data_IF_845613988084
#
_entry.id   IF_845613988084
#
_cell.length_a   1.000
_cell.length_b   1.000
_cell.length_c   1.000
_cell.angle_alpha   90.00
_cell.angle_beta   90.00
_cell.angle_gamma   90.00
#
_symmetry.space_group_name_H-M   'P 1'
#
loop_
_entity.id
_entity.type
_entity.pdbx_description
1 polymer ?
#
# COMPACT_ATOMS: atom_id res chain seq x y z
N UNK A 1 -17.62 -45.71 -27.61
CA UNK A 1 -19.48 -46.28 -27.14
C UNK A 1 -18.84 -47.51 -26.72
N UNK A 2 -19.09 -48.12 -25.66
CA UNK A 2 -19.88 -49.48 -25.37
C UNK A 2 -18.35 -50.72 -25.05
N UNK A 3 -18.57 -50.93 -23.65
CA UNK A 3 -18.99 -52.31 -22.97
C UNK A 3 -18.01 -52.60 -21.99
N UNK A 4 -17.67 -52.19 -21.27
CA UNK A 4 -18.39 -52.67 -19.57
C UNK A 4 -17.86 -54.73 -19.41
N UNK A 5 -17.87 -54.87 -18.43
CA UNK A 5 -17.95 -55.97 -17.54
C UNK A 5 -16.69 -56.51 -17.21
N UNK A 6 -15.68 -57.37 -16.03
CA UNK A 6 -16.59 -57.75 -14.90
C UNK A 6 -15.31 -58.39 -13.77
N UNK A 7 -16.35 -58.16 -12.57
CA UNK A 7 -15.79 -59.19 -11.23
C UNK A 7 -15.02 -60.15 -11.40
N UNK A 8 -14.70 -60.83 -10.53
CA UNK A 8 -14.68 -61.09 -8.77
C UNK A 8 -13.82 -62.01 -8.03
N UNK A 9 -13.14 -61.19 -7.01
CA UNK A 9 -13.39 -61.50 -5.38
C UNK A 9 -12.64 -63.29 -4.80
N UNK A 10 -12.28 -63.24 -4.05
CA UNK A 10 -12.40 -64.60 -3.37
C UNK A 10 -11.26 -65.57 -3.63
N UNK A 11 -10.30 -66.03 -2.66
CA UNK A 11 -9.98 -65.99 -1.26
C UNK A 11 -9.07 -67.06 -0.59
N UNK A 12 -8.50 -66.82 0.12
CA UNK A 12 -8.05 -67.95 1.77
C UNK A 12 -7.10 -69.18 1.12
N UNK A 13 -6.20 -69.47 1.79
CA UNK A 13 -5.57 -69.49 2.95
C UNK A 13 -4.22 -70.86 3.15
N UNK A 14 -2.99 -70.35 3.81
CA UNK A 14 -2.99 -70.99 4.68
C UNK A 14 -1.61 -70.53 5.48
N UNK A 15 -1.69 -71.42 7.24
CA UNK A 15 -1.41 -70.79 8.41
C UNK A 15 0.06 -71.48 8.21
N UNK A 16 0.76 -70.72 9.00
CA UNK A 16 2.31 -71.29 9.58
C UNK A 16 2.86 -70.70 10.61
N UNK A 17 2.48 -71.75 11.77
CA UNK A 17 3.42 -71.06 13.23
C UNK A 17 4.73 -71.23 13.59
N UNK A 18 4.90 -70.16 14.07
CA UNK A 18 6.51 -70.23 14.97
C UNK A 18 7.34 -68.64 16.03
N UNK A 19 7.28 -68.70 16.79
CA UNK A 19 8.16 -68.72 17.49
C UNK A 19 8.38 -66.60 17.90
N UNK A 20 7.97 -66.31 19.12
CA UNK A 20 8.45 -65.00 19.21
C UNK A 20 9.60 -65.19 20.03
N UNK A 21 10.08 -64.10 20.20
CA UNK A 21 11.39 -63.32 21.15
C UNK A 21 10.77 -62.02 21.67
N UNK A 22 11.50 -62.26 23.08
CA UNK A 22 10.67 -61.12 24.25
C UNK A 22 10.46 -60.02 24.28
N UNK A 23 9.56 -59.51 24.78
CA UNK A 23 8.84 -58.26 24.95
C UNK A 23 10.27 -57.12 25.40
N UNK A 24 10.73 -56.55 24.20
CA UNK A 24 11.48 -55.07 24.46
C UNK A 24 10.50 -54.09 25.14
N UNK A 25 10.87 -53.51 26.30
CA UNK A 25 9.68 -52.40 27.00
C UNK A 25 10.08 -51.15 26.13
N UNK A 26 9.29 -50.88 25.71
CA UNK A 26 9.39 -49.08 24.63
C UNK A 26 9.99 -47.85 25.56
N UNK A 27 10.70 -47.28 25.20
CA UNK A 27 10.77 -46.14 25.74
C UNK A 27 9.93 -45.47 26.36
N UNK A 28 9.75 -45.14 27.87
CA UNK A 28 8.87 -44.14 27.69
C UNK A 28 8.67 -42.66 26.97
N UNK A 29 7.63 -42.36 26.38
CA UNK A 29 8.13 -41.66 24.93
C UNK A 29 7.70 -40.12 25.62
N UNK A 30 8.87 -39.00 25.50
CA UNK A 30 9.29 -37.67 25.88
C UNK A 30 8.13 -37.33 26.56
N UNK A 31 7.70 -36.39 27.45
CA UNK A 31 6.21 -36.11 27.50
C UNK A 31 5.76 -35.25 26.73
N UNK A 32 5.00 -35.11 25.85
CA UNK A 32 4.50 -33.97 24.33
C UNK A 32 4.73 -32.87 25.11
N UNK A 33 5.04 -32.21 24.39
CA UNK A 33 5.37 -30.19 24.43
C UNK A 33 4.03 -30.03 24.68
N UNK A 34 3.85 -29.81 26.18
CA UNK A 34 2.76 -28.97 26.49
C UNK A 34 2.64 -27.93 25.21
N UNK A 35 1.78 -28.00 24.76
CA UNK A 35 1.06 -26.85 24.30
C UNK A 35 0.38 -25.96 24.51
N UNK A 36 0.82 -25.41 25.15
CA UNK A 36 0.38 -23.70 25.79
C UNK A 36 -0.98 -23.25 24.71
N UNK A 37 -1.93 -22.74 25.95
CA UNK A 37 -3.43 -21.89 25.02
C UNK A 37 -2.96 -20.69 24.25
N UNK A 38 -1.79 -20.71 24.24
CA UNK A 38 -1.65 -19.40 23.27
C UNK A 38 -1.90 -19.11 22.00
N UNK A 39 -2.77 -20.59 21.15
CA UNK A 39 -2.86 -20.18 19.95
C UNK A 39 -4.47 -19.64 20.07
N UNK A 40 -5.39 -19.73 20.91
CA UNK A 40 -6.47 -19.71 21.44
C UNK A 40 -6.89 -18.18 21.41
N UNK A 41 -5.92 -17.29 22.04
CA UNK A 41 -5.47 -16.37 22.87
C UNK A 41 -5.11 -15.25 21.35
N UNK A 42 -4.16 -16.02 21.13
CA UNK A 42 -3.68 -14.93 19.85
C UNK A 42 -4.94 -15.04 18.96
N UNK A 43 -5.29 -15.84 18.59
CA UNK A 43 -6.90 -16.02 17.21
C UNK A 43 -7.83 -14.66 18.05
N UNK A 44 -7.94 -15.02 18.59
CA UNK A 44 -9.23 -14.14 19.36
C UNK A 44 -8.73 -12.67 19.86
N UNK A 45 -7.64 -11.90 20.26
CA UNK A 45 -6.79 -11.08 19.95
C UNK A 45 -6.59 -10.11 18.72
N UNK A 46 -5.92 -11.07 17.40
CA UNK A 46 -5.80 -11.27 16.16
C UNK A 46 -7.08 -10.34 15.42
N UNK A 47 -7.93 -11.53 15.86
CA UNK A 47 -9.82 -11.38 15.39
C UNK A 47 -10.09 -9.53 16.22
N UNK A 48 -10.28 -8.97 17.38
CA UNK A 48 -10.42 -8.03 17.51
C UNK A 48 -9.85 -6.98 17.07
N UNK A 49 -8.14 -6.96 16.68
CA UNK A 49 -7.34 -6.41 15.74
C UNK A 49 -7.45 -5.98 14.65
N UNK A 50 -8.20 -6.66 14.16
CA UNK A 50 -8.53 -7.30 12.82
C UNK A 50 -9.83 -6.43 12.59
N UNK A 51 -10.75 -6.51 13.68
CA UNK A 51 -12.55 -6.30 13.61
C UNK A 51 -11.90 -4.86 13.50
N UNK A 52 -11.20 -4.06 14.76
CA UNK A 52 -11.03 -2.95 14.50
C UNK A 52 -10.67 -1.95 13.44
N UNK A 53 -9.13 -2.76 12.49
CA UNK A 53 -9.24 -2.08 11.10
C UNK A 53 -9.89 -2.77 10.27
N UNK A 54 -11.12 -3.78 10.25
CA UNK A 54 -11.69 -3.86 9.32
C UNK A 54 -13.36 -2.61 9.52
N UNK A 55 -13.31 -1.70 10.66
CA UNK A 55 -13.82 -0.73 10.88
C UNK A 55 -13.41 0.48 10.16
N UNK A 56 -11.86 0.78 9.55
CA UNK A 56 -11.50 1.04 8.73
C UNK A 56 -12.03 0.81 7.65
N UNK A 57 -13.09 1.35 6.77
CA UNK A 57 -13.65 1.04 5.34
C UNK A 57 -12.60 0.52 4.51
N UNK A 58 -11.17 1.14 4.51
CA UNK A 58 -9.88 0.95 3.40
C UNK A 58 -9.20 0.03 3.99
N UNK A 59 -9.07 -0.23 5.17
CA UNK A 59 -8.58 -2.06 5.84
C UNK A 59 -9.64 -2.74 5.18
N UNK A 60 -10.29 -2.81 5.26
CA UNK A 60 -12.04 -3.75 4.80
C UNK A 60 -11.74 -3.96 3.81
N UNK A 61 -11.98 -2.98 2.72
CA UNK A 61 -12.05 -2.78 1.46
C UNK A 61 -11.02 -3.96 0.82
N UNK A 62 -9.32 -3.42 1.64
CA UNK A 62 -8.49 -3.84 0.91
C UNK A 62 -8.27 -5.52 1.36
N UNK A 63 -8.83 -5.90 2.41
CA UNK A 63 -8.64 -7.73 2.76
C UNK A 63 -9.85 -8.05 2.77
N UNK A 64 -11.59 -7.51 2.16
CA UNK A 64 -12.51 -7.93 1.67
C UNK A 64 -13.20 -8.67 3.00
N UNK A 65 -12.74 -7.89 4.23
CA UNK A 65 -13.60 -8.35 5.80
C UNK A 65 -14.97 -7.42 5.80
N UNK A 66 -15.73 -7.40 5.31
CA UNK A 66 -17.02 -6.13 5.24
C UNK A 66 -17.75 -7.04 6.91
N UNK A 67 -17.54 -6.68 7.67
CA UNK A 67 -18.28 -7.10 9.28
C UNK A 67 -19.91 -7.40 8.96
N UNK A 68 -20.39 -8.51 9.08
CA UNK A 68 -21.81 -9.13 9.53
C UNK A 68 -22.32 -8.51 10.39
N UNK A 69 -21.66 -8.08 11.43
CA UNK A 69 -21.67 -6.98 13.18
C UNK A 69 -21.72 -5.78 12.83
N UNK A 70 -22.95 -5.20 12.87
CA UNK A 70 -23.27 -3.61 12.91
C UNK A 70 -22.07 -3.09 13.52
N UNK A 71 -21.52 -1.69 13.41
CA UNK A 71 -20.46 -0.95 14.26
C UNK A 71 -21.63 -0.37 15.53
N UNK A 72 -20.97 -0.36 16.90
CA UNK A 72 -22.14 0.47 17.54
C UNK A 72 -22.02 1.47 16.81
N UNK A 73 -23.41 2.25 17.37
CA UNK A 73 -23.74 3.54 16.67
C UNK A 73 -23.23 4.64 17.05
N UNK A 74 -21.92 4.65 17.87
CA UNK A 74 -21.49 5.82 18.00
C UNK A 74 -19.82 5.89 17.28
N UNK A 75 -19.27 4.85 16.46
CA UNK A 75 -18.21 4.78 15.65
C UNK A 75 -18.11 5.64 14.63
N UNK A 76 -17.66 6.87 13.83
CA UNK A 76 -17.44 7.89 12.74
C UNK A 76 -16.16 6.96 12.19
N UNK A 77 -16.17 5.95 11.14
CA UNK A 77 -14.90 5.58 10.49
C UNK A 77 -13.99 6.66 9.25
N UNK A 78 -14.80 7.94 9.91
CA UNK A 78 -14.26 8.77 9.53
C UNK A 78 -13.23 10.10 10.22
N UNK A 79 -13.74 9.76 11.46
CA UNK A 79 -12.96 10.60 12.31
C UNK A 79 -11.50 9.88 12.30
N UNK A 80 -10.41 10.48 12.09
CA UNK A 80 -9.31 10.18 11.53
C UNK A 80 -8.69 10.17 13.16
N UNK A 81 -8.93 11.23 14.18
CA UNK A 81 -8.65 11.07 15.50
C UNK A 81 -9.04 9.99 16.47
N UNK A 82 -10.65 9.71 16.32
CA UNK A 82 -11.34 8.62 16.65
C UNK A 82 -10.81 7.31 16.18
N UNK A 83 -10.63 7.53 15.46
CA UNK A 83 -10.16 6.06 14.43
C UNK A 83 -8.48 6.33 15.03
N UNK A 84 -7.40 6.46 15.17
CA UNK A 84 -6.27 6.72 15.79
C UNK A 84 -5.92 6.19 17.18
N UNK A 85 -7.18 6.31 17.62
CA UNK A 85 -7.05 6.30 19.29
C UNK A 85 -8.06 4.99 19.01
N UNK A 86 -8.55 4.56 18.63
CA UNK A 86 -9.17 3.01 18.32
C UNK A 86 -8.43 1.98 17.92
N UNK A 87 -7.78 1.66 16.98
CA UNK A 87 -6.34 1.64 16.56
C UNK A 87 -5.23 1.18 17.48
N UNK A 88 -5.11 2.53 18.28
CA UNK A 88 -3.94 2.25 19.58
C UNK A 88 -4.56 1.71 20.38
N UNK A 89 -6.01 2.13 20.98
CA UNK A 89 -6.52 0.99 21.91
C UNK A 89 -6.54 -0.87 21.70
N UNK A 90 -6.96 -0.79 20.72
CA UNK A 90 -6.56 -2.49 20.27
C UNK A 90 -5.73 -2.63 20.38
N UNK A 91 -4.47 -2.03 19.29
CA UNK A 91 -3.15 -2.71 19.28
C UNK A 91 -2.42 -2.76 20.62
N UNK A 92 -2.44 -2.18 21.34
CA UNK A 92 -2.42 -2.06 23.24
C UNK A 92 -2.79 -3.09 23.39
N UNK A 93 -4.19 -3.83 23.38
CA UNK A 93 -4.70 -4.91 23.44
C UNK A 93 -3.90 -6.05 23.37
N UNK A 94 -3.81 -6.14 22.06
CA UNK A 94 -2.88 -7.15 21.12
C UNK A 94 -1.46 -7.14 21.40
N UNK A 95 -0.95 -6.35 21.95
CA UNK A 95 0.77 -6.10 22.42
C UNK A 95 0.71 -7.19 23.82
N UNK A 96 -0.03 -6.51 24.70
CA UNK A 96 -0.28 -7.46 26.19
C UNK A 96 -0.83 -9.03 25.62
N UNK A 97 -1.61 -9.08 25.02
CA UNK A 97 -2.13 -10.39 25.09
C UNK A 97 -0.55 -11.71 24.00
N UNK A 98 -0.24 -10.59 23.53
CA UNK A 98 0.39 -11.53 22.91
C UNK A 98 2.24 -11.46 23.40
N UNK A 99 2.29 -10.74 24.19
CA UNK A 99 3.97 -10.66 25.07
C UNK A 99 4.27 -12.34 25.24
N UNK A 100 5.55 -11.95 24.39
CA UNK A 100 6.24 -13.34 24.45
C UNK A 100 6.68 -14.06 23.54
N UNK A 101 5.24 -13.90 22.38
CA UNK A 101 5.74 -14.47 20.85
C UNK A 101 6.35 -13.94 19.86
N UNK A 102 7.48 -14.64 19.24
CA UNK A 102 8.12 -14.26 18.45
C UNK A 102 7.76 -14.40 16.97
N UNK A 103 6.64 -15.11 16.68
CA UNK A 103 5.82 -15.11 15.13
C UNK A 103 5.95 -14.10 14.19
N UNK A 104 6.33 -14.33 13.10
CA UNK A 104 6.42 -13.35 12.05
C UNK A 104 5.05 -12.75 11.81
N UNK A 105 3.75 -12.89 12.06
CA UNK A 105 2.60 -12.99 11.84
C UNK A 105 2.44 -11.72 12.94
N UNK A 106 2.57 -12.22 13.88
CA UNK A 106 2.76 -10.92 15.19
C UNK A 106 3.07 -9.73 15.20
N UNK A 107 4.20 -9.98 14.21
CA UNK A 107 5.27 -8.77 14.08
C UNK A 107 4.37 -8.06 12.76
N UNK A 108 4.10 -8.68 11.75
CA UNK A 108 3.10 -7.99 10.56
C UNK A 108 1.91 -7.31 11.23
N UNK A 109 1.33 -8.13 11.72
CA UNK A 109 -0.35 -6.81 12.75
C UNK A 109 0.17 -5.97 13.31
N UNK A 110 1.30 -6.06 14.09
CA UNK A 110 1.49 -4.69 14.68
C UNK A 110 2.06 -3.63 14.30
N UNK A 111 2.89 -4.17 13.46
CA UNK A 111 3.32 -3.04 12.28
C UNK A 111 2.27 -2.53 11.35
N UNK A 112 1.42 -3.18 10.60
CA UNK A 112 0.76 -2.93 10.28
C UNK A 112 -1.12 -2.15 10.98
N UNK A 113 -0.87 -2.13 12.10
CA UNK A 113 -2.03 -1.34 13.26
C UNK A 113 -1.20 -0.10 13.91
N UNK A 114 0.12 0.05 13.59
CA UNK A 114 0.97 1.20 14.22
C UNK A 114 0.77 2.06 12.57
N UNK A 115 1.24 1.54 11.65
CA UNK A 115 0.55 2.01 10.23
C UNK A 115 -0.33 2.74 9.87
N UNK A 116 -1.30 2.13 10.00
CA UNK A 116 -2.93 2.24 10.59
C UNK A 116 -2.93 3.69 10.84
N UNK A 117 -2.81 3.62 12.65
CA UNK A 117 -3.14 4.46 13.59
C UNK A 117 -2.51 5.67 13.22
N UNK A 118 -0.84 5.55 12.76
CA UNK A 118 -0.35 6.97 12.01
C UNK A 118 -0.90 7.44 10.90
N UNK A 119 -1.18 6.57 10.06
CA UNK A 119 -2.24 7.22 8.59
C UNK A 119 -3.17 7.70 9.51
N UNK A 120 -4.59 7.28 9.94
CA UNK A 120 -5.59 7.86 10.60
C UNK A 120 -5.25 8.95 11.50
N UNK A 121 -4.06 9.68 12.28
CA UNK A 121 -3.71 10.72 12.89
C UNK A 121 -3.22 11.65 11.90
N UNK A 122 -2.50 11.28 10.37
CA UNK A 122 -2.05 12.10 9.48
C UNK A 122 -3.81 12.71 8.97
N UNK A 123 -4.28 12.07 8.66
CA UNK A 123 -5.79 11.89 7.55
C UNK A 123 -6.65 13.30 8.90
N UNK A 124 -6.43 13.13 10.17
CA UNK A 124 -7.19 14.15 10.95
C UNK A 124 -6.56 15.21 10.53
N UNK A 125 -4.93 15.26 10.40
CA UNK A 125 -4.49 16.65 10.54
C UNK A 125 -4.50 17.46 9.02
N UNK A 126 -4.68 16.40 7.90
CA UNK A 126 -4.71 17.07 6.58
C UNK A 126 -5.87 16.74 5.49
N UNK A 127 -6.15 17.69 4.60
CA UNK A 127 -7.02 17.74 4.28
C UNK A 127 -6.62 17.24 2.53
N UNK A 128 -5.57 16.80 2.80
CA UNK A 128 -4.86 16.49 1.43
C UNK A 128 -4.82 15.12 1.42
N UNK A 129 -4.51 14.26 2.57
CA UNK A 129 -4.97 13.22 3.06
C UNK A 129 -6.56 12.54 2.85
N UNK A 130 -7.26 13.99 2.92
CA UNK A 130 -9.03 13.69 3.21
C UNK A 130 -9.39 13.64 1.52
N UNK A 131 -8.93 14.26 0.74
CA UNK A 131 -9.16 13.95 -0.33
C UNK A 131 -8.42 12.93 -1.26
N UNK A 132 -7.54 12.07 -0.83
CA UNK A 132 -7.05 11.07 -0.72
C UNK A 132 -7.60 10.01 -0.53
N UNK A 133 -8.04 10.08 1.15
CA UNK A 133 -9.52 9.19 1.62
C UNK A 133 -10.63 9.36 0.90
N UNK A 134 -11.23 10.53 0.39
CA UNK A 134 -12.26 10.49 -0.51
C UNK A 134 -12.22 9.97 -2.15
N UNK A 135 -11.05 9.39 -2.34
CA UNK A 135 -10.79 8.45 -3.30
C UNK A 135 -11.04 7.17 -3.50
N UNK A 136 -10.07 6.74 -2.13
CA UNK A 136 -9.83 5.39 -2.16
C UNK A 136 -10.94 4.95 -2.11
N UNK A 137 -12.24 5.10 -0.64
CA UNK A 137 -13.58 5.00 -0.93
C UNK A 137 -14.60 4.92 -2.10
N UNK A 138 -14.23 6.00 -3.11
CA UNK A 138 -14.63 5.61 -4.34
C UNK A 138 -14.45 4.47 -4.76
N UNK A 139 -13.36 4.44 -4.96
CA UNK A 139 -12.83 3.16 -5.63
C UNK A 139 -12.82 2.25 -4.52
N UNK A 140 -12.90 1.83 -3.36
CA UNK A 140 -13.08 0.46 -2.39
C UNK A 140 -14.56 0.43 -2.72
N UNK A 141 -15.74 1.65 -2.96
CA UNK A 141 -17.13 1.48 -3.28
C UNK A 141 -17.32 0.90 -4.81
N UNK A 142 -16.12 1.06 -5.34
CA UNK A 142 -16.01 0.61 -7.18
C UNK A 142 -15.83 -1.33 -7.24
N UNK A 143 -15.10 -1.59 -5.83
CA UNK A 143 -14.68 -3.38 -6.22
C UNK A 143 -15.57 -4.45 -5.42
N UNK A 144 -16.52 -3.43 -4.17
CA UNK A 144 -17.41 -4.41 -3.42
C UNK A 144 -18.63 -3.92 -3.49
N UNK A 145 -19.37 -5.13 -3.76
CA UNK A 145 -21.01 -4.74 -3.30
C UNK A 145 -21.30 -4.17 -1.99
N UNK A 146 -20.17 -4.77 -0.80
CA UNK A 146 -20.69 -4.10 0.55
C UNK A 146 -20.14 -2.70 0.82
N UNK A 147 -19.02 -2.67 0.55
CA UNK A 147 -18.82 -1.00 0.35
C UNK A 147 -19.49 -0.41 -0.32
N UNK A 148 -20.30 -1.16 -1.98
CA UNK A 148 -21.21 -0.12 -2.62
C UNK A 148 -22.36 -0.02 -1.69
N UNK A 149 -22.52 -0.65 -0.92
CA UNK A 149 -23.98 0.19 0.09
C UNK A 149 -23.76 0.81 1.32
N UNK A 150 -22.54 1.01 1.25
CA UNK A 150 -22.29 1.99 2.22
C UNK A 150 -21.91 3.82 1.95
N UNK A 151 -20.86 3.27 0.27
CA UNK A 151 -20.92 4.43 -0.34
C UNK A 151 -22.08 4.41 -1.48
N UNK A 152 -22.99 3.48 -1.56
CA UNK A 152 -24.42 3.93 -2.36
C UNK A 152 -25.22 4.95 -1.51
N UNK A 153 -25.13 5.82 -0.67
CA UNK A 153 -26.10 6.30 0.30
C UNK A 153 -25.08 7.53 -0.48
N UNK A 154 -25.25 8.55 -1.29
CA UNK A 154 -25.36 9.92 -1.66
C UNK A 154 -25.55 10.91 -0.53
N UNK A 155 -25.97 10.96 0.25
CA UNK A 155 -26.07 11.63 1.65
C UNK A 155 -24.79 11.54 2.24
N UNK A 156 -24.61 10.18 2.47
CA UNK A 156 -23.35 10.12 3.39
C UNK A 156 -21.87 10.50 2.57
N UNK A 157 -21.93 10.38 1.19
CA UNK A 157 -20.51 10.50 0.51
C UNK A 157 -20.62 11.92 0.38
N UNK A 158 -21.99 12.74 -0.02
CA UNK A 158 -21.73 14.04 0.00
C UNK A 158 -21.27 14.77 1.33
N UNK A 159 -21.79 14.32 2.47
CA UNK A 159 -21.67 14.96 3.65
C UNK A 159 -20.24 14.70 4.32
N UNK A 160 -19.65 13.62 3.85
CA UNK A 160 -18.20 13.70 3.89
C UNK A 160 -17.21 14.39 3.00
N UNK A 161 -17.67 14.73 1.67
CA UNK A 161 -17.09 15.93 0.72
C UNK A 161 -17.20 17.27 1.30
N UNK A 162 -18.61 17.56 2.09
CA UNK A 162 -18.55 18.55 2.77
C UNK A 162 -17.53 18.90 4.55
N UNK A 163 -17.17 17.80 4.90
CA UNK A 163 -16.79 17.33 6.10
C UNK A 163 -15.28 18.08 5.20
N UNK A 164 -14.49 17.68 4.37
CA UNK A 164 -13.33 18.31 3.69
C UNK A 164 -13.54 19.33 3.31
N UNK A 165 -14.66 20.06 2.80
CA UNK A 165 -14.31 21.47 2.12
C UNK A 165 -14.63 21.79 3.50
N UNK A 166 -15.28 21.73 5.00
CA UNK A 166 -15.26 22.29 6.05
C UNK A 166 -14.33 22.60 6.76
N UNK A 167 -13.34 21.05 6.69
CA UNK A 167 -11.66 21.13 7.36
C UNK A 167 -10.77 22.19 6.35
N UNK A 168 -11.08 22.56 4.75
CA UNK A 168 -10.59 23.13 3.91
C UNK A 168 -10.93 24.90 3.68
N UNK A 169 -11.83 24.99 4.67
CA UNK A 169 -12.11 26.49 4.38
C UNK A 169 -11.85 27.35 6.01
N UNK A 170 -11.77 26.36 7.00
CA UNK A 170 -11.69 26.80 8.08
C UNK A 170 -9.95 27.38 8.76
N UNK A 171 -8.90 26.56 7.30
CA UNK A 171 -7.44 26.52 7.64
C UNK A 171 -6.71 27.39 6.14
N UNK A 172 -6.05 28.25 6.38
CA UNK A 172 -5.32 28.38 5.53
C UNK A 172 -4.51 27.86 4.43
N UNK A 173 -4.70 27.50 3.95
CA UNK A 173 -4.19 26.32 3.18
C UNK A 173 -2.91 26.87 1.69
N UNK A 174 -1.61 26.66 1.65
CA UNK A 174 -0.72 26.69 0.61
C UNK A 174 -1.60 26.29 -0.75
N UNK A 175 -0.59 26.83 -2.02
CA UNK A 175 -1.52 26.82 -3.39
C UNK A 175 -1.01 25.60 -3.71
N UNK A 176 -0.23 24.88 -3.60
CA UNK A 176 0.49 23.03 -3.70
C UNK A 176 -0.84 22.59 -2.82
N UNK A 177 -0.71 22.75 -1.48
CA UNK A 177 -2.09 22.21 -1.09
C UNK A 177 -3.27 22.11 -1.61
N UNK A 178 -3.72 23.32 -2.42
CA UNK A 178 -5.03 23.19 -3.08
C UNK A 178 -5.06 22.63 -4.05
N UNK A 179 -3.73 22.65 -4.39
CA UNK A 179 -3.60 22.12 -6.52
C UNK A 179 -3.62 20.43 -5.79
N UNK A 180 -3.12 20.02 -5.24
CA UNK A 180 -3.08 18.85 -4.69
C UNK A 180 -4.69 18.09 -4.49
N UNK A 181 -5.25 18.96 -3.93
CA UNK A 181 -6.74 18.61 -3.37
C UNK A 181 -7.31 18.56 -4.67
N UNK A 182 -7.44 19.39 -5.73
CA UNK A 182 -7.80 19.81 -6.79
C UNK A 182 -7.34 18.36 -7.95
N UNK A 183 -6.42 18.18 -7.56
CA UNK A 183 -6.19 16.75 -8.91
C UNK A 183 -6.70 15.76 -8.17
N UNK A 184 -7.01 15.56 -6.91
CA UNK A 184 -7.14 14.64 -6.00
C UNK A 184 -8.93 14.27 -6.29
N UNK A 185 -9.63 15.08 -6.99
CA UNK A 185 -11.14 15.09 -6.84
C UNK A 185 -11.61 15.35 -8.68
N UNK A 186 -10.71 15.33 -9.58
CA UNK A 186 -10.34 14.64 -10.66
C UNK A 186 -10.93 13.50 -11.08
N UNK A 187 -10.25 12.23 -10.33
CA UNK A 187 -10.64 11.15 -10.63
C UNK A 187 -12.19 10.71 -9.77
N UNK A 188 -12.60 11.23 -8.50
CA UNK A 188 -13.49 11.14 -7.85
C UNK A 188 -14.73 11.65 -8.68
N UNK A 189 -14.74 13.02 -9.58
CA UNK A 189 -15.56 13.24 -10.08
C UNK A 189 -15.92 12.25 -11.40
N UNK A 190 -14.97 11.62 -11.90
CA UNK A 190 -14.77 10.91 -13.23
C UNK A 190 -15.35 9.91 -12.91
N UNK A 191 -15.25 9.12 -11.29
CA UNK A 191 -15.66 7.73 -11.01
C UNK A 191 -17.03 8.11 -10.62
N UNK A 192 -17.78 9.07 -10.17
CA UNK A 192 -19.35 9.38 -9.88
C UNK A 192 -19.96 9.51 -10.88
N UNK A 193 -19.62 9.96 -12.02
CA UNK A 193 -20.25 10.18 -13.12
C UNK A 193 -20.68 9.04 -13.68
N UNK A 194 -19.25 8.14 -14.09
CA UNK A 194 -19.41 6.74 -15.07
C UNK A 194 -20.44 5.72 -14.16
N UNK A 195 -20.90 6.35 -12.88
CA UNK A 195 -21.13 4.92 -12.25
C UNK A 195 -23.08 5.52 -11.79
N UNK A 196 -23.34 6.60 -12.77
CA UNK A 196 -25.04 6.95 -12.48
C UNK A 196 -25.11 8.30 -12.44
N UNK A 197 -24.32 9.07 -13.38
CA UNK A 197 -24.27 10.33 -13.66
C UNK A 197 -24.75 11.42 -12.17
N UNK A 198 -25.68 11.99 -12.81
CA UNK A 198 -26.30 13.97 -12.00
C UNK A 198 -27.38 13.05 -11.39
N UNK A 199 -28.07 11.65 -11.90
CA UNK A 199 -29.19 11.28 -11.16
C UNK A 199 -29.03 10.85 -9.41
N UNK A 200 -27.82 9.41 -9.56
CA UNK A 200 -27.84 9.06 -8.60
C UNK A 200 -26.94 9.59 -7.23
N UNK A 201 -25.68 10.25 -7.56
CA UNK A 201 -25.14 11.05 -7.11
C UNK A 201 -25.00 12.42 -7.14
N UNK A 202 -26.19 13.01 -7.30
CA UNK A 202 -27.06 14.48 -7.19
C UNK A 202 -26.19 15.18 -6.22
N UNK A 203 -26.08 14.76 -4.72
CA UNK A 203 -26.23 15.45 -3.53
C UNK A 203 -24.44 15.23 -3.67
N UNK A 204 -23.64 14.42 -3.77
CA UNK A 204 -21.86 14.25 -3.91
C UNK A 204 -21.51 15.25 -4.56
N UNK A 205 -22.14 14.99 -6.02
CA UNK A 205 -21.43 15.78 -7.40
C UNK A 205 -21.77 17.87 -6.54
N UNK A 206 -23.02 17.64 -6.36
CA UNK A 206 -23.21 18.96 -5.68
C UNK A 206 -21.93 19.58 -4.44
N UNK A 207 -21.75 18.84 -2.93
CA UNK A 207 -20.65 19.02 -2.45
C UNK A 207 -19.25 19.07 -3.36
N UNK A 208 -19.13 18.02 -4.01
CA UNK A 208 -17.74 18.43 -4.93
C UNK A 208 -17.69 19.41 -5.91
N UNK A 209 -18.49 20.10 -6.78
CA UNK A 209 -18.63 21.05 -7.06
C UNK A 209 -18.56 22.03 -6.10
N UNK A 210 -19.33 22.36 -4.62
CA UNK A 210 -19.06 23.53 -3.76
C UNK A 210 -17.21 23.18 -3.37
N UNK A 211 -16.86 22.02 -2.70
CA UNK A 211 -15.42 22.13 -2.67
C UNK A 211 -14.52 22.96 -3.85
N UNK A 212 -14.91 22.30 -5.25
CA UNK A 212 -14.04 23.43 -6.26
C UNK A 212 -14.15 24.51 -6.37
N UNK A 213 -15.30 24.75 -5.83
CA UNK A 213 -15.48 26.85 -5.95
C UNK A 213 -14.44 27.11 -4.95
N UNK A 214 -14.52 26.55 -3.47
CA UNK A 214 -13.92 26.69 -2.23
C UNK A 214 -11.93 26.66 -2.86
N UNK A 215 -12.19 25.40 -3.47
CA UNK A 215 -10.44 25.36 -3.92
C UNK A 215 -10.02 26.43 -4.92
N UNK A 216 -11.17 27.15 -5.99
CA UNK A 216 -10.95 27.72 -7.02
C UNK A 216 -11.03 28.98 -6.38
N UNK A 217 -12.03 29.72 -5.58
CA UNK A 217 -12.31 30.81 -5.72
C UNK A 217 -11.26 31.78 -4.48
N UNK A 218 -10.43 30.53 -3.79
CA UNK A 218 -8.65 31.37 -3.39
C UNK A 218 -7.36 32.14 -4.70
N UNK A 219 -8.01 31.23 -6.00
CA UNK A 219 -7.12 31.67 -6.97
C UNK A 219 -7.23 33.15 -7.00
N UNK A 220 -8.48 33.51 -6.97
CA UNK A 220 -8.98 35.07 -7.48
C UNK A 220 -8.66 35.94 -6.48
N UNK A 221 -7.74 35.43 -5.18
CA UNK A 221 -7.41 36.32 -3.91
C UNK A 221 -5.82 37.08 -4.26
N UNK A 222 -5.16 36.49 -5.70
CA UNK A 222 -3.94 37.75 -5.57
C UNK A 222 -2.69 36.75 -5.26
N UNK A 223 -1.50 37.08 -6.14
CA UNK A 223 -0.46 36.57 -5.52
C UNK A 223 0.67 36.59 -4.39
N UNK A 224 -0.47 36.99 -2.95
CA UNK A 224 -0.10 36.82 -1.92
C UNK A 224 0.96 35.43 -1.66
N UNK A 225 1.97 35.43 -1.15
CA UNK A 225 3.27 33.85 -0.92
C UNK A 225 2.32 33.75 -0.21
N UNK A 226 2.20 32.35 -0.43
CA UNK A 226 1.13 31.39 0.74
C UNK A 226 2.33 30.83 1.49
N UNK A 227 2.23 30.28 2.75
CA UNK A 227 2.84 29.54 3.38
C UNK A 227 3.27 28.47 2.96
N UNK A 228 4.67 28.44 2.81
CA UNK A 228 5.73 27.12 2.43
C UNK A 228 5.08 25.74 3.36
N UNK A 229 4.58 24.78 3.01
CA UNK A 229 4.27 23.77 3.55
C UNK A 229 5.52 23.39 4.25
N UNK A 230 4.88 23.05 5.93
CA UNK A 230 5.88 23.17 6.62
C UNK A 230 6.41 21.79 6.29
N UNK A 231 7.68 21.08 5.93
CA UNK A 231 7.91 20.48 6.03
C UNK A 231 7.86 19.14 7.27
N UNK A 232 6.95 18.10 7.21
CA UNK A 232 6.73 17.42 8.23
C UNK A 232 7.71 16.63 8.45
N UNK A 233 7.90 15.83 9.92
CA UNK A 233 9.13 14.95 10.76
C UNK A 233 9.04 13.59 9.23
N UNK A 234 9.90 13.39 8.71
CA UNK A 234 10.20 12.09 7.58
C UNK A 234 10.12 10.88 9.03
N UNK A 235 10.62 10.56 9.95
CA UNK A 235 10.12 9.65 10.64
C UNK A 235 8.47 9.47 10.61
N UNK A 236 7.74 10.35 11.43
CA UNK A 236 6.04 9.91 11.01
C UNK A 236 5.69 9.40 9.53
N UNK A 237 6.50 10.16 8.48
CA UNK A 237 5.77 9.10 7.28
C UNK A 237 6.47 7.67 7.01
N UNK A 238 7.97 7.28 7.37
CA UNK A 238 8.06 6.20 7.60
C UNK A 238 7.47 5.10 8.77
N UNK A 239 6.77 5.85 9.76
CA UNK A 239 5.68 4.84 10.36
C UNK A 239 4.61 4.54 9.90
N UNK A 240 4.18 5.29 9.02
CA UNK A 240 2.84 5.05 7.94
C UNK A 240 3.21 3.74 6.58
N UNK A 241 4.36 4.33 6.28
CA UNK A 241 5.09 2.82 5.08
C UNK A 241 5.23 1.52 5.45
N UNK A 242 5.34 1.43 7.24
CA UNK A 242 5.84 0.46 7.85
C UNK A 242 7.15 -0.09 7.57
N UNK A 243 8.23 1.54 8.20
CA UNK A 243 9.00 1.15 8.14
C UNK A 243 10.53 1.68 9.54
N UNK A 244 10.82 1.02 10.04
CA UNK A 244 11.32 0.91 10.55
C UNK A 244 13.00 1.94 11.23
N UNK A 245 13.68 2.07 9.47
CA UNK A 245 14.66 2.65 9.39
C UNK A 245 14.69 3.97 9.92
N UNK A 246 16.21 4.63 10.01
CA UNK A 246 16.12 5.95 10.54
C UNK A 246 16.44 6.54 9.19
N UNK A 247 15.77 8.06 9.09
CA UNK A 247 15.94 8.49 7.95
C UNK A 247 18.00 9.00 6.69
N UNK A 248 18.69 8.36 7.52
CA UNK A 248 19.89 8.36 7.38
C UNK A 248 20.15 6.99 6.49
N UNK A 249 19.45 6.09 7.31
CA UNK A 249 19.42 4.68 6.36
C UNK A 249 18.93 4.95 5.06
N UNK A 250 17.31 5.39 5.58
CA UNK A 250 16.36 5.84 4.03
C UNK A 250 17.17 6.37 2.64
N UNK A 251 18.42 7.28 3.53
CA UNK A 251 18.53 8.32 2.28
C UNK A 251 19.57 6.94 1.76
N UNK A 252 20.56 6.59 2.52
CA UNK A 252 21.15 5.62 1.99
C UNK A 252 21.09 4.91 1.60
N UNK A 253 20.00 4.05 1.46
CA UNK A 253 18.86 2.78 0.96
C UNK A 253 18.51 3.15 -0.07
N UNK A 254 18.19 4.33 -0.74
CA UNK A 254 17.19 4.89 -1.73
C UNK A 254 18.40 5.53 -2.80
N UNK A 255 19.44 6.15 -2.00
CA UNK A 255 20.46 6.71 -3.06
C UNK A 255 21.34 5.38 -3.82
N UNK A 256 21.36 4.14 -2.89
CA UNK A 256 22.35 2.87 -3.46
C UNK A 256 21.25 2.14 -4.70
N UNK A 257 19.77 2.20 -4.28
CA UNK A 257 18.88 1.86 -5.31
C UNK A 257 18.84 2.73 -6.25
N UNK A 258 18.65 4.16 -6.51
CA UNK A 258 18.72 4.88 -7.66
C UNK A 258 19.64 4.40 -8.52
N UNK A 259 20.85 4.72 -8.13
CA UNK A 259 22.11 4.09 -8.51
C UNK A 259 22.07 3.14 -9.70
N UNK A 260 21.89 2.51 -8.63
CA UNK A 260 21.62 0.57 -9.23
C UNK A 260 20.38 0.52 -10.48
N UNK A 261 19.50 0.96 -10.42
CA UNK A 261 18.28 0.90 -11.08
C UNK A 261 18.23 2.11 -12.33
N UNK A 262 19.01 2.90 -12.41
CA UNK A 262 19.56 3.90 -13.29
C UNK A 262 20.84 3.06 -14.30
N UNK A 263 21.41 2.45 -13.57
CA UNK A 263 22.40 1.73 -14.43
C UNK A 263 21.69 0.76 -15.63
N UNK A 264 21.26 0.23 -14.51
CA UNK A 264 20.06 -1.26 -15.46
C UNK A 264 18.78 -0.39 -16.31
N UNK A 265 18.52 0.47 -15.56
CA UNK A 265 17.69 1.49 -16.88
C UNK A 265 18.12 1.66 -18.33
N UNK A 266 19.21 2.54 -17.65
CA UNK A 266 20.19 3.18 -19.25
C UNK A 266 21.03 1.67 -20.29
N UNK A 267 21.36 1.06 -19.40
CA UNK A 267 22.37 -0.26 -19.60
C UNK A 267 20.50 -1.21 -21.04
N UNK A 268 19.73 -1.02 -20.22
CA UNK A 268 18.29 -1.54 -20.82
C UNK A 268 17.51 -1.22 -21.73
N UNK A 269 17.45 0.82 -22.02
CA UNK A 269 17.23 1.54 -22.42
C UNK A 269 18.49 1.31 -24.16
N UNK A 270 19.41 1.17 -23.52
CA UNK A 270 20.65 1.34 -24.92
C UNK A 270 20.51 -0.17 -25.59
N UNK A 271 20.25 -1.47 -25.36
CA UNK A 271 19.53 -2.08 -26.32
C UNK A 271 18.39 -2.07 -27.23
N UNK A 272 17.80 -0.90 -26.64
CA UNK A 272 16.48 -0.74 -28.04
C UNK A 272 16.91 0.55 -28.82
N UNK A 273 15.99 0.10 -30.10
CA UNK A 273 16.45 1.43 -30.97
C UNK A 273 16.19 2.49 -30.34
N UNK A 274 16.53 4.05 -30.32
CA UNK A 274 16.39 4.90 -30.46
C UNK A 274 14.76 5.22 -30.38
N UNK A 275 13.91 5.03 -31.28
CA UNK A 275 12.48 5.31 -31.41
C UNK A 275 12.09 4.83 -30.46
N UNK A 276 12.06 3.03 -29.86
CA UNK A 276 11.90 2.37 -28.90
C UNK A 276 11.95 2.91 -27.63
N UNK A 277 13.25 3.58 -27.75
CA UNK A 277 13.85 4.34 -26.26
C UNK A 277 12.90 4.70 -25.64
N UNK A 278 12.91 5.89 -26.77
CA UNK A 278 11.50 7.43 -26.69
C UNK A 278 10.44 6.92 -26.16
N UNK A 279 10.06 5.76 -27.01
CA UNK A 279 8.47 5.50 -26.43
C UNK A 279 8.22 5.05 -25.40
N UNK A 280 9.34 3.97 -25.01
CA UNK A 280 9.42 3.72 -23.61
C UNK A 280 9.69 4.15 -22.07
N UNK A 281 10.46 5.50 -22.65
CA UNK A 281 10.63 6.68 -21.49
C UNK A 281 9.34 7.44 -21.32
N UNK A 282 8.40 7.49 -22.27
CA UNK A 282 7.40 8.38 -22.59
C UNK A 282 6.06 7.61 -21.77
N UNK A 283 6.27 5.84 -22.56
CA UNK A 283 4.90 5.15 -21.54
C UNK A 283 5.42 5.26 -20.15
N UNK A 284 6.48 5.00 -19.96
CA UNK A 284 7.11 5.12 -18.22
C UNK A 284 6.25 6.36 -17.41
N UNK A 285 6.77 7.31 -18.26
CA UNK A 285 6.31 8.83 -17.57
C UNK A 285 4.98 8.99 -17.37
N UNK A 286 3.84 8.70 -18.52
CA UNK A 286 2.61 8.33 -18.56
C UNK A 286 2.15 7.53 -17.33
N UNK A 287 2.76 5.84 -16.83
CA UNK A 287 2.34 5.56 -15.73
C UNK A 287 2.92 5.63 -14.24
N UNK A 288 4.29 6.53 -14.25
CA UNK A 288 4.38 7.49 -12.88
C UNK A 288 3.28 7.92 -12.11
N UNK A 289 2.51 8.92 -13.53
CA UNK A 289 1.01 9.63 -12.83
C UNK A 289 -0.39 8.81 -12.64
N UNK A 290 -0.26 7.22 -13.33
CA UNK A 290 -1.08 6.37 -12.88
C UNK A 290 -1.37 6.09 -11.54
N UNK A 291 -2.41 5.88 -11.18
CA UNK A 291 -3.26 4.94 -9.69
C UNK A 291 -3.61 3.91 -10.29
N UNK A 292 -3.59 2.93 -10.20
CA UNK A 292 -4.01 1.65 -10.57
C UNK A 292 -3.29 0.62 -9.24
N UNK A 293 -4.64 -0.57 -8.64
CA UNK A 293 -4.50 -1.36 -7.92
C UNK A 293 -4.01 -2.65 -7.87
N UNK A 294 -2.57 -2.66 -6.80
CA UNK A 294 -1.66 -3.81 -6.83
C UNK A 294 -2.37 -4.88 -5.64
N UNK A 295 -3.43 -5.68 -6.28
CA UNK A 295 -4.09 -6.85 -5.77
C UNK A 295 -3.30 -8.35 -6.21
N UNK A 296 -2.95 -9.10 -4.61
CA UNK A 296 -1.94 -9.79 -5.04
C UNK A 296 -2.62 -11.34 -3.83
N UNK A 297 -3.42 -12.19 -4.40
CA UNK A 297 -3.98 -13.32 -3.84
C UNK A 297 -3.43 -13.74 -3.36
N UNK A 298 -2.74 -13.94 -2.29
CA UNK A 298 -2.52 -14.96 -1.44
C UNK A 298 -3.34 -16.02 -0.48
N UNK A 299 -3.23 -17.26 -0.90
CA UNK A 299 -4.81 -18.20 -0.08
C UNK A 299 -4.43 -18.76 1.15
N UNK A 300 -3.00 -18.69 1.32
CA UNK A 300 -2.90 -18.90 2.80
C UNK A 300 -2.72 -17.66 4.19
N UNK A 301 -2.78 -16.56 3.49
CA UNK A 301 -3.03 -15.62 4.58
C UNK A 301 -4.19 -14.32 4.10
N UNK A 302 -4.52 -13.99 4.94
CA UNK A 302 -5.74 -12.74 4.72
C UNK A 302 -5.09 -11.52 4.83
N UNK A 303 -4.06 -11.30 5.70
CA UNK A 303 -3.19 -10.31 6.14
C UNK A 303 -2.41 -10.06 4.60
N UNK A 304 -1.84 -10.99 4.17
CA UNK A 304 -0.86 -10.83 3.28
C UNK A 304 -1.65 -10.82 1.40
N UNK A 305 -2.76 -11.25 1.86
CA UNK A 305 -3.71 -10.88 0.88
C UNK A 305 -4.22 -9.56 0.52
N UNK A 306 -4.20 -9.04 1.64
CA UNK A 306 -4.58 -7.55 1.86
C UNK A 306 -4.32 -6.65 -0.08
N UNK A 307 -5.29 -5.87 -0.48
CA UNK A 307 -4.54 -5.25 -1.54
C UNK A 307 -3.57 -3.96 -0.21
N UNK A 308 -2.60 -3.64 -1.77
CA UNK A 308 -1.44 -2.61 -1.07
C UNK A 308 -2.37 -1.39 -0.20
N UNK A 309 -1.23 -0.94 0.63
CA UNK A 309 -2.00 0.15 1.26
C UNK A 309 -1.73 1.13 0.31
N UNK A 310 -2.17 2.56 -0.30
CA UNK A 310 -2.19 3.57 -0.86
C UNK A 310 -0.47 3.85 -1.16
N UNK A 311 0.34 3.78 -0.11
CA UNK A 311 1.40 4.16 -0.16
C UNK A 311 2.36 3.55 -0.86
N UNK A 312 2.04 2.01 -0.78
CA UNK A 312 3.05 1.19 -1.79
C UNK A 312 2.70 0.67 -2.81
N UNK A 313 1.20 0.62 -3.21
CA UNK A 313 0.55 0.41 -4.22
C UNK A 313 1.28 0.85 -5.80
N UNK A 314 1.60 2.19 -5.83
CA UNK A 314 2.37 2.34 -7.10
C UNK A 314 3.57 1.69 -7.25
N UNK A 315 4.61 1.22 -6.06
CA UNK A 315 5.41 0.57 -5.99
C UNK A 315 5.72 -0.73 -6.33
N UNK A 316 4.26 -1.55 -5.55
CA UNK A 316 4.19 -3.22 -5.95
C UNK A 316 3.65 -3.10 -7.47
N UNK A 317 3.12 -2.53 -8.30
CA UNK A 317 2.91 -2.25 -9.36
C UNK A 317 3.80 -2.65 -10.76
N UNK A 318 5.03 -1.27 -10.40
CA UNK A 318 5.96 -1.80 -11.25
C UNK A 318 6.84 -2.36 -10.81
N UNK A 319 7.20 -3.25 -9.52
CA UNK A 319 7.61 -4.75 -8.92
C UNK A 319 6.74 -5.70 -10.20
N UNK A 320 5.92 -5.69 -10.17
CA UNK A 320 4.66 -6.41 -11.25
C UNK A 320 4.89 -6.60 -12.32
N UNK A 321 5.04 -5.39 -13.14
CA UNK A 321 5.25 -5.37 -14.15
C UNK A 321 6.86 -5.59 -14.63
N UNK A 322 7.99 -5.56 -13.90
CA UNK A 322 9.03 -6.25 -13.77
C UNK A 322 9.31 -7.83 -13.70
N UNK A 323 8.34 -8.09 -13.10
CA UNK A 323 8.27 -9.70 -12.81
C UNK A 323 7.64 -10.41 -14.23
N UNK A 324 6.53 -9.51 -14.46
CA UNK A 324 5.74 -10.21 -15.81
C UNK A 324 6.73 -9.55 -17.04
N UNK A 325 7.53 -8.87 -17.08
CA UNK A 325 8.08 -8.20 -18.34
C UNK A 325 8.27 -9.33 -19.53
N UNK A 326 7.66 -9.70 -20.47
CA UNK A 326 8.40 -10.81 -21.54
C UNK A 326 9.36 -10.03 -22.37
N UNK A 327 8.86 -8.61 -23.07
CA UNK A 327 10.01 -8.41 -24.04
C UNK A 327 11.12 -7.37 -23.27
N UNK A 328 12.38 -7.10 -23.63
CA UNK A 328 13.50 -5.91 -23.68
C UNK A 328 12.72 -4.46 -23.31
N UNK A 329 11.82 -4.50 -23.85
CA UNK A 329 11.14 -2.71 -24.10
C UNK A 329 10.27 -2.81 -22.78
N UNK A 330 8.96 -4.01 -22.28
CA UNK A 330 8.61 -3.81 -21.71
C UNK A 330 9.60 -3.95 -20.46
N UNK A 331 10.58 -4.73 -19.81
CA UNK A 331 11.40 -4.61 -19.14
C UNK A 331 12.40 -3.37 -18.59
N UNK A 332 12.75 -2.58 -19.80
CA UNK A 332 13.02 -0.89 -19.68
C UNK A 332 11.94 -0.35 -19.41
N UNK A 333 10.83 -0.31 -19.48
CA UNK A 333 9.80 0.59 -18.70
C UNK A 333 9.67 0.37 -17.57
N UNK A 334 9.61 -0.74 -17.19
CA UNK A 334 9.62 -1.37 -15.62
C UNK A 334 10.62 -1.00 -15.17
N UNK A 335 12.07 -1.20 -15.57
CA UNK A 335 13.58 -0.44 -14.89
C UNK A 335 13.34 0.91 -14.82
N UNK A 336 12.86 1.75 -15.70
CA UNK A 336 12.55 3.48 -15.78
C UNK A 336 11.88 3.36 -14.63
N UNK A 337 10.46 2.90 -14.21
CA UNK A 337 9.06 3.45 -13.54
C UNK A 337 10.16 3.18 -12.14
N UNK A 338 10.59 1.94 -11.90
CA UNK A 338 11.09 1.63 -10.82
C UNK A 338 12.42 2.47 -10.15
N UNK A 339 12.93 3.32 -11.05
CA UNK A 339 14.38 3.64 -10.88
C UNK A 339 13.42 5.43 -10.46
N UNK A 340 12.40 6.07 -11.47
CA UNK A 340 11.37 6.89 -10.88
C UNK A 340 10.74 6.83 -9.14
N UNK A 341 10.24 5.82 -9.17
CA UNK A 341 9.78 5.89 -7.87
C UNK A 341 10.96 5.91 -6.79
N UNK A 342 11.97 5.00 -7.10
CA UNK A 342 13.11 5.77 -6.34
C UNK A 342 13.47 7.32 -6.15
N UNK A 343 13.32 7.95 -7.06
CA UNK A 343 13.82 9.38 -7.22
C UNK A 343 12.84 10.44 -6.49
N UNK A 344 11.55 9.79 -6.66
CA UNK A 344 10.66 10.98 -6.34
C UNK A 344 10.90 10.34 -4.76
N UNK A 345 10.97 9.39 -3.89
CA UNK A 345 11.31 9.21 -2.70
C UNK A 345 12.41 9.91 -2.38
N UNK A 346 13.60 10.12 -3.06
CA UNK A 346 14.72 10.24 -2.44
C UNK A 346 14.08 12.27 -2.43
N UNK A 347 13.31 12.88 -3.22
CA UNK A 347 12.88 14.10 -3.52
C UNK A 347 12.27 14.18 -1.81
N UNK A 348 11.30 13.43 -1.48
CA UNK A 348 10.58 13.21 -0.69
C UNK A 348 11.12 13.69 1.08
N UNK A 349 12.41 12.07 1.04
CA UNK A 349 13.32 12.18 2.03
C UNK A 349 14.11 13.89 2.35
N UNK A 350 14.66 14.30 1.09
CA UNK A 350 15.74 15.85 1.30
C UNK A 350 14.50 16.53 1.62
N UNK A 351 13.52 17.21 0.70
CA UNK A 351 12.20 18.00 1.37
C UNK A 351 12.10 17.97 3.05
N UNK A 352 11.95 16.49 3.61
CA UNK A 352 11.84 16.11 5.27
C UNK A 352 12.80 16.03 6.37
N UNK A 353 14.08 16.41 5.48
CA UNK A 353 15.31 15.53 6.55
C UNK A 353 16.00 17.20 6.73
N UNK A 354 15.99 17.67 4.92
CA UNK A 354 17.59 18.73 5.03
C UNK A 354 16.75 20.06 4.57
N UNK A 355 15.26 19.96 4.59
CA UNK A 355 15.16 21.18 4.00
C UNK A 355 15.60 21.96 2.96
N UNK A 356 15.68 21.30 1.99
CA UNK A 356 16.42 21.39 1.06
C UNK A 356 15.59 21.93 -0.02
N UNK A 357 15.62 23.03 -1.16
CA UNK A 357 15.00 23.82 -1.46
C UNK A 357 15.01 22.81 -3.24
N UNK A 358 13.55 22.71 -3.47
CA UNK A 358 13.50 22.47 -4.71
C UNK A 358 14.23 22.42 -5.73
N UNK A 359 15.32 23.69 -5.94
CA UNK A 359 16.23 23.75 -7.37
C UNK A 359 17.28 22.61 -7.01
N UNK A 360 17.77 22.74 -5.37
CA UNK A 360 18.82 21.88 -4.87
C UNK A 360 18.46 20.90 -5.58
N UNK A 361 17.56 20.10 -4.63
CA UNK A 361 16.86 18.60 -5.46
C UNK A 361 16.86 18.10 -6.63
N UNK A 362 16.24 18.72 -7.25
CA UNK A 362 15.90 18.57 -9.18
C UNK A 362 17.76 18.36 -9.64
N UNK A 363 18.26 19.22 -9.24
CA UNK A 363 20.37 19.57 -9.58
C UNK A 363 20.53 18.13 -9.47
N UNK A 364 20.20 16.92 -8.54
CA UNK A 364 21.05 16.17 -8.35
C UNK A 364 20.23 14.54 -8.38
N UNK A 365 18.75 14.75 -8.33
CA UNK A 365 17.84 13.59 -8.82
C UNK A 365 17.03 13.68 -9.76
N UNK A 366 17.51 13.08 -10.85
CA UNK A 366 16.74 13.15 -12.12
C UNK A 366 15.75 11.82 -12.57
N UNK A 367 14.58 12.35 -13.59
CA UNK A 367 13.61 11.25 -13.79
C UNK A 367 14.45 10.71 -14.73
N UNK A 368 14.29 9.91 -15.22
CA UNK A 368 14.29 8.89 -16.97
C UNK A 368 13.19 8.99 -17.66
N UNK A 369 12.18 9.05 -16.85
CA UNK A 369 10.84 9.02 -17.55
C UNK A 369 10.60 10.57 -18.37
N UNK A 370 10.20 10.42 -19.74
CA UNK A 370 9.87 11.93 -20.38
C UNK A 370 8.78 12.09 -19.55
N UNK A 371 8.71 12.85 -19.20
CA UNK A 371 7.58 13.99 -18.47
C UNK A 371 6.97 15.28 -18.94
N UNK A 372 6.01 15.29 -18.56
CA UNK A 372 5.50 16.55 -19.21
C UNK A 372 5.48 17.88 -17.74
N UNK A 373 5.58 18.94 -17.73
CA UNK A 373 5.76 19.44 -16.35
C UNK A 373 4.43 19.68 -15.16
N UNK A 374 3.54 19.38 -16.10
CA UNK A 374 2.56 19.01 -15.31
C UNK A 374 2.43 17.78 -14.21
N UNK A 375 2.92 16.74 -15.04
CA UNK A 375 3.41 15.79 -14.29
C UNK A 375 4.50 15.67 -13.24
N UNK A 376 5.72 16.55 -13.75
CA UNK A 376 6.58 16.22 -13.12
C UNK A 376 6.55 17.49 -11.51
N UNK A 377 5.93 18.61 -11.85
CA UNK A 377 5.18 19.76 -11.21
C UNK A 377 4.26 18.90 -9.61
N UNK A 378 3.25 17.77 -10.17
CA UNK A 378 2.25 17.07 -9.06
C UNK A 378 2.87 16.31 -8.61
N UNK A 379 4.36 15.16 -9.48
CA UNK A 379 5.09 14.42 -8.22
C UNK A 379 6.23 15.23 -7.61
N UNK A 380 6.38 16.05 -7.77
CA UNK A 380 7.38 17.28 -6.58
C UNK A 380 5.71 17.70 -5.63
N UNK A 381 4.73 18.18 -5.77
CA UNK A 381 3.49 18.41 -5.04
C UNK A 381 3.82 17.22 -4.27
N UNK A 382 3.68 16.10 -4.20
CA UNK A 382 3.16 15.10 -3.78
C UNK A 382 4.47 13.98 -2.66
N UNK A 383 5.48 14.73 -3.32
CA UNK A 383 6.70 14.50 -2.55
C UNK A 383 6.88 15.21 -0.89
N UNK A 384 6.49 16.59 -1.33
CA UNK A 384 6.22 17.58 -0.24
C UNK A 384 5.04 17.12 0.57
N UNK A 385 4.04 17.19 -0.34
CA UNK A 385 2.51 17.18 0.85
C UNK A 385 2.54 15.85 1.40
N UNK A 386 2.87 14.87 0.42
CA UNK A 386 2.65 13.70 1.15
C UNK A 386 3.55 12.50 0.80
N UNK A 387 4.78 12.48 1.76
CA UNK A 387 5.58 11.93 1.56
C UNK A 387 5.99 10.10 1.85
N UNK A 388 4.57 10.38 2.34
CA UNK A 388 4.49 8.53 3.02
C UNK A 388 3.99 7.71 1.13
N UNK A 389 3.58 8.58 0.72
CA UNK A 389 2.90 8.36 -0.72
C UNK A 389 4.69 7.82 -1.38
N UNK A 390 4.97 8.42 -1.18
CA UNK A 390 6.25 8.81 -2.46
C UNK A 390 7.23 7.79 -1.58
N UNK A 391 7.48 7.77 -0.41
CA UNK A 391 8.48 6.99 0.28
C UNK A 391 8.01 5.37 0.43
N UNK A 392 6.90 5.21 0.53
CA UNK A 392 6.31 4.01 0.49
C UNK A 392 6.85 3.27 -0.97
N UNK A 393 6.22 3.96 -1.86
CA UNK A 393 6.85 3.22 -3.64
C UNK A 393 7.80 3.72 -3.77
N UNK A 394 8.67 4.31 -3.31
CA UNK A 394 10.24 4.44 -3.97
C UNK A 394 10.62 3.22 -3.26
N UNK A 395 10.34 2.81 -1.79
CA UNK A 395 11.02 1.78 -0.82
C UNK A 395 10.83 0.54 -1.55
N UNK A 396 9.62 0.27 -1.28
CA UNK A 396 9.31 -1.13 -2.59
C UNK A 396 10.13 -0.95 -3.43
N UNK A 397 10.69 -0.14 -4.42
CA UNK A 397 11.18 -0.29 -5.57
C UNK A 397 12.90 -0.65 -5.21
N UNK A 398 13.05 0.41 -4.02
CA UNK A 398 14.76 0.24 -3.90
C UNK A 398 14.97 -1.24 -3.23
N UNK A 399 13.82 -2.40 -2.64
CA UNK A 399 14.24 -3.80 -2.77
C UNK A 399 14.43 -4.33 -3.88
N UNK A 400 13.68 -4.08 -4.87
CA UNK A 400 14.44 -4.62 -6.47
C UNK A 400 15.37 -4.28 -6.82
N UNK A 401 15.75 -2.69 -6.39
CA UNK A 401 17.33 -2.24 -6.70
C UNK A 401 18.64 -2.03 -6.08
N UNK A 402 18.13 -3.41 -5.05
CA UNK A 402 18.86 -3.70 -3.54
C UNK A 402 20.36 -3.90 -4.72
N UNK A 403 20.60 -5.14 -5.47
CA UNK A 403 21.76 -5.10 -6.32
C UNK A 403 20.99 -5.19 -7.86
N UNK A 404 22.20 -5.22 -8.63
CA UNK A 404 21.73 -5.45 -10.48
C UNK A 404 21.51 -7.01 -10.48
N UNK A 405 22.14 -7.67 -10.21
CA UNK A 405 21.89 -8.74 -10.15
C UNK A 405 20.38 -9.45 -9.31
N UNK A 406 19.82 -10.78 -10.13
CA UNK A 406 18.71 -11.21 -9.44
C UNK A 406 17.88 -10.26 -9.65
N UNK A 407 17.78 -8.72 -10.30
CA UNK A 407 16.64 -7.83 -9.70
C UNK A 407 15.31 -8.29 -10.41
N UNK A 408 15.07 -9.10 -11.39
CA UNK A 408 13.77 -9.67 -11.80
C UNK A 408 13.39 -10.83 -11.20
N UNK A 409 14.59 -11.34 -10.40
CA UNK A 409 13.94 -12.95 -10.00
C UNK A 409 13.73 -12.13 -8.32
N UNK A 410 14.03 -11.19 -7.58
CA UNK A 410 13.68 -10.03 -6.66
C UNK A 410 12.39 -9.50 -6.85
N UNK A 411 12.12 -9.46 -8.41
CA UNK A 411 10.71 -8.95 -8.11
C UNK A 411 9.55 -9.57 -8.63
N UNK A 412 10.42 -11.26 -8.64
CA UNK A 412 9.38 -12.49 -8.79
C UNK A 412 9.10 -12.70 -7.47
N UNK A 413 10.03 -12.89 -6.93
CA UNK A 413 9.68 -13.20 -4.99
C UNK A 413 8.94 -12.10 -4.57
N UNK A 414 9.14 -11.19 -4.71
CA UNK A 414 8.24 -9.80 -4.18
C UNK A 414 6.73 -9.98 -4.61
N UNK A 415 6.35 -10.31 -5.53
CA UNK A 415 4.86 -10.37 -6.16
C UNK A 415 4.30 -11.77 -5.29
N UNK A 416 4.76 -12.12 -4.38
CA UNK A 416 4.03 -13.49 -3.46
C UNK A 416 4.33 -12.97 -2.59
N UNK A 417 4.40 -11.62 -2.42
CA UNK A 417 4.11 -10.80 -0.62
C UNK A 417 3.52 -10.00 -0.48
N UNK A 418 2.90 -9.75 -1.97
CA UNK A 418 1.64 -8.80 -2.17
C UNK A 418 2.06 -8.22 -1.65
N UNK A 419 1.40 -6.57 -0.84
CA UNK A 419 1.77 -5.69 -0.26
C UNK A 419 1.85 -5.88 1.44
N UNK A 420 2.82 -7.30 1.96
CA UNK A 420 3.41 -7.07 2.92
C UNK A 420 4.11 -5.60 3.55
N UNK A 421 4.35 -5.18 4.90
CA UNK A 421 5.10 -4.24 5.28
C UNK A 421 6.36 -4.31 5.04
N UNK A 422 6.68 -3.25 4.65
CA UNK A 422 8.21 -3.55 3.47
C UNK A 422 9.30 -3.82 4.48
N UNK A 423 9.02 -3.79 6.15
CA UNK A 423 10.00 -4.80 7.00
C UNK A 423 10.46 -6.35 6.53
N UNK A 424 9.01 -6.78 6.31
CA UNK A 424 8.77 -8.38 5.81
C UNK A 424 9.44 -8.49 4.57
N UNK A 425 9.32 -7.55 4.00
CA UNK A 425 9.34 -7.78 2.37
C UNK A 425 11.20 -7.62 2.62
N UNK A 426 11.42 -6.83 3.20
CA UNK A 426 12.84 -6.57 3.38
C UNK A 426 13.96 -7.98 3.50
N UNK A 427 12.85 -8.38 5.03
CA UNK A 427 13.81 -9.39 5.58
C UNK A 427 13.29 -10.85 4.62
N UNK A 428 12.67 -10.84 3.37
CA UNK A 428 11.83 -11.89 2.84
C UNK A 428 13.43 -11.91 1.68
N UNK A 429 13.54 -10.43 1.20
CA UNK A 429 15.13 -10.21 0.11
C UNK A 429 15.96 -10.88 0.81
N UNK A 430 16.82 -10.44 2.46
CA UNK A 430 17.99 -10.62 3.02
C UNK A 430 17.74 -12.41 3.15
N UNK A 431 16.47 -12.78 2.81
CA UNK A 431 16.62 -14.46 3.92
C UNK A 431 16.36 -15.21 1.85
N UNK A 432 16.57 -14.78 0.83
CA UNK A 432 16.48 -14.94 -0.60
C UNK A 432 18.25 -14.76 -1.35
N UNK A 433 18.75 -14.33 -0.62
CA UNK A 433 19.90 -13.37 -1.18
C UNK A 433 20.92 -14.94 -0.60
N UNK A 434 22.21 -15.75 -1.62
CA UNK A 434 22.94 -16.52 -1.44
C UNK A 434 23.95 -15.58 -0.64
N UNK A 435 24.43 -15.90 0.37
CA UNK A 435 25.17 -15.77 1.16
C UNK A 435 26.65 -16.32 0.48
#
# INVERSE_FOLDING_TARGET
MSARASLALLALSAVGVGCAPPAVVPPKAPPSPVVVDDGAAFVRSEDTLLRVLARDGRFAARVGLFSEGGAPDDYDPFDGKARAQAIAEALRTFEEATKGSTAPERRAAILTAKAEAARAGLEAELTVYGAELLLALAEAASDSPAAAREAADDATLAERIGDVNDAFSTTKRSLAERREVEDALDPLERLLVRRGGGARYAKSLSALTKLRETTGEARALGDAPLPDPRPRPLDAALVVVGEELRPDEVLATLGAAERTLEGLAKAKLAELGEKTATSVTSDAGRRLALRASCKVSIPTSTLRSAAASPEREAGCLAVRELAFAKTPAEEASALVALHDRVAVALWAAAFHTSRETLGAVRGRVHLLATTDDRTRDALLRRATLTPALALGSGLVAALVGASAEGTKERATLLQRYGDAPIVMLRDAVKASSPK
#
